data_IF_791229748025
#
_entry.id   IF_791229748025
#
_cell.length_a   1.000
_cell.length_b   1.000
_cell.length_c   1.000
_cell.angle_alpha   90.00
_cell.angle_beta   90.00
_cell.angle_gamma   90.00
#
_symmetry.space_group_name_H-M   'P 1'
#
loop_
_entity.id
_entity.type
_entity.pdbx_description
1 polymer ?
#
# COMPACT_ATOMS: atom_id res chain seq x y z
N UNK A 1 -5.92 -2.55 -21.25
CA UNK A 1 -7.49 -1.43 -20.54
C UNK A 1 -7.32 -1.45 -19.36
N UNK A 2 -7.60 -0.47 -18.63
CA UNK A 2 -7.89 0.02 -17.13
C UNK A 2 -9.30 0.18 -17.14
N UNK A 3 -9.35 -1.03 -15.63
CA UNK A 3 -10.64 -1.02 -15.32
C UNK A 3 -11.04 -0.67 -13.95
N UNK A 4 -11.82 0.39 -13.37
CA UNK A 4 -11.88 0.80 -12.61
C UNK A 4 -13.52 -0.54 -11.70
N UNK A 5 -13.73 -1.08 -11.17
CA UNK A 5 -14.38 -1.29 -10.86
C UNK A 5 -14.58 -1.89 -9.19
N UNK A 6 -15.69 -1.99 -8.45
CA UNK A 6 -15.39 -2.08 -7.01
C UNK A 6 -16.95 -3.23 -7.03
N UNK A 7 -16.18 -4.01 -5.50
CA UNK A 7 -17.12 -4.73 -4.97
C UNK A 7 -17.32 -6.66 -6.10
N UNK A 8 -18.51 -6.61 -5.83
CA UNK A 8 -18.64 -8.59 -6.49
C UNK A 8 -18.51 -8.42 -8.25
N UNK A 9 -18.29 -6.63 -8.78
CA UNK A 9 -17.91 -7.13 -10.55
C UNK A 9 -16.34 -7.58 -10.19
N UNK A 10 -15.40 -7.35 -9.52
CA UNK A 10 -14.86 -7.52 -9.72
C UNK A 10 -14.18 -9.11 -9.37
N UNK A 11 -14.72 -9.59 -9.18
CA UNK A 11 -14.85 -11.37 -8.75
C UNK A 11 -15.41 -11.78 -10.04
N UNK A 12 -16.31 -10.93 -10.82
CA UNK A 12 -17.23 -11.13 -11.85
C UNK A 12 -15.91 -11.40 -13.22
N UNK A 13 -15.42 -9.83 -13.22
CA UNK A 13 -14.14 -9.92 -14.21
C UNK A 13 -13.28 -10.97 -14.17
N UNK A 14 -12.71 -11.37 -12.90
CA UNK A 14 -11.61 -11.82 -12.86
C UNK A 14 -11.54 -13.70 -12.93
N UNK A 15 -13.42 -14.04 -12.93
CA UNK A 15 -13.54 -15.07 -13.25
C UNK A 15 -13.55 -15.41 -15.15
N UNK A 16 -13.90 -14.20 -15.48
CA UNK A 16 -14.31 -14.16 -17.35
C UNK A 16 -13.02 -14.07 -17.68
N UNK A 17 -11.51 -13.29 -17.32
CA UNK A 17 -10.39 -13.47 -17.73
C UNK A 17 -9.98 -15.30 -17.53
N UNK A 18 -10.24 -15.34 -15.99
CA UNK A 18 -9.88 -16.93 -16.09
C UNK A 18 -9.90 -17.90 -17.24
N UNK A 19 -11.66 -17.96 -17.50
CA UNK A 19 -11.78 -18.00 -18.74
C UNK A 19 -11.66 -18.25 -19.87
N UNK A 20 -11.08 -17.02 -20.51
CA UNK A 20 -10.39 -16.71 -21.84
C UNK A 20 -8.97 -16.92 -21.17
N UNK A 21 -8.71 -17.46 -19.97
CA UNK A 21 -6.93 -17.89 -20.31
C UNK A 21 -6.20 -16.57 -20.47
N UNK A 22 -6.98 -15.61 -19.77
CA UNK A 22 -5.65 -14.41 -19.51
C UNK A 22 -5.15 -13.69 -18.71
N UNK A 23 -4.12 -12.89 -19.15
CA UNK A 23 -2.83 -12.85 -18.43
C UNK A 23 -2.86 -11.01 -17.41
N UNK A 24 -3.25 -11.63 -15.99
CA UNK A 24 -2.43 -10.50 -15.25
C UNK A 24 -1.21 -9.77 -15.19
N UNK A 25 -1.60 -8.56 -15.73
CA UNK A 25 0.24 -7.83 -15.89
C UNK A 25 0.02 -7.38 -14.92
N UNK A 26 -0.93 -6.38 -14.10
CA UNK A 26 -0.80 -5.83 -12.79
C UNK A 26 -2.23 -6.14 -12.11
N UNK A 27 -2.02 -5.46 -10.72
CA UNK A 27 -3.03 -5.75 -9.99
C UNK A 27 -2.60 -5.00 -8.98
N UNK A 28 -3.44 -3.82 -8.11
CA UNK A 28 -3.18 -2.83 -7.39
C UNK A 28 -4.57 -3.32 -6.41
N UNK A 29 -4.29 -4.13 -5.03
CA UNK A 29 -5.04 -3.95 -3.68
C UNK A 29 -4.93 -2.97 -3.28
N UNK A 30 -6.27 -2.50 -2.52
CA UNK A 30 -5.95 -1.19 -1.76
C UNK A 30 -6.78 -1.48 -0.38
N UNK A 31 -6.66 -0.78 0.84
CA UNK A 31 -6.72 -1.02 1.77
C UNK A 31 -7.08 0.79 2.30
N UNK A 32 -8.61 1.21 2.29
CA UNK A 32 -8.82 2.45 2.67
C UNK A 32 -8.47 2.80 4.39
N UNK A 33 -7.93 3.10 4.77
CA UNK A 33 -7.74 4.29 6.32
C UNK A 33 -8.89 5.32 6.25
N UNK A 34 -10.00 5.44 6.68
CA UNK A 34 -10.82 6.14 6.76
C UNK A 34 -10.81 7.31 8.08
N UNK A 35 -10.33 6.24 9.05
CA UNK A 35 -9.92 6.85 10.41
C UNK A 35 -9.04 7.58 10.54
N UNK A 36 -7.86 7.78 9.82
CA UNK A 36 -6.23 8.33 9.80
C UNK A 36 -5.83 7.20 10.74
N UNK A 37 -5.54 5.90 10.85
CA UNK A 37 -4.96 5.06 12.03
C UNK A 37 -3.46 4.72 11.45
N UNK A 38 -3.58 4.96 10.12
CA UNK A 38 -1.88 4.65 9.76
C UNK A 38 -1.24 5.78 9.81
N UNK A 39 -0.13 5.98 10.71
CA UNK A 39 0.78 6.87 10.90
C UNK A 39 1.50 6.90 9.90
N UNK A 40 2.01 7.36 9.09
CA UNK A 40 3.16 6.93 7.93
C UNK A 40 4.53 7.44 8.34
N UNK A 41 4.40 9.12 9.13
CA UNK A 41 5.59 9.00 9.71
C UNK A 41 5.97 8.54 10.75
N UNK A 42 5.02 7.81 11.61
CA UNK A 42 5.43 6.48 12.46
C UNK A 42 5.98 4.87 12.05
N UNK A 43 5.50 4.83 10.79
CA UNK A 43 5.80 3.76 10.18
C UNK A 43 7.58 4.06 9.58
N UNK A 44 7.10 5.54 8.74
CA UNK A 44 8.66 5.60 8.22
C UNK A 44 10.02 5.51 9.55
N UNK A 45 9.64 6.05 10.67
CA UNK A 45 10.69 6.00 11.47
C UNK A 45 11.22 4.79 12.05
N UNK A 46 10.29 3.69 12.17
CA UNK A 46 10.14 2.45 12.56
C UNK A 46 11.38 2.07 11.20
N UNK A 47 11.17 2.42 10.09
CA UNK A 47 11.73 1.98 9.16
C UNK A 47 13.44 2.34 9.24
N UNK A 48 13.12 3.50 9.81
CA UNK A 48 14.89 3.83 10.35
C UNK A 48 15.41 3.50 11.43
N UNK A 49 14.70 3.17 11.95
CA UNK A 49 15.04 2.18 13.22
C UNK A 49 15.38 1.04 13.02
N UNK A 50 14.91 0.41 12.62
CA UNK A 50 14.81 -1.07 11.71
C UNK A 50 14.12 -1.74 12.95
N UNK A 51 12.89 -1.12 13.76
CA UNK A 51 12.34 -2.22 13.89
C UNK A 51 10.69 -2.39 13.02
N UNK A 52 11.28 -3.26 12.38
CA UNK A 52 10.11 -4.15 11.86
C UNK A 52 11.19 -5.70 10.89
N UNK A 53 10.42 -6.48 10.61
CA UNK A 53 10.83 -7.85 9.60
C UNK A 53 10.59 -7.58 8.78
N UNK A 54 11.01 -7.54 7.43
CA UNK A 54 10.71 -7.56 6.65
C UNK A 54 11.29 -8.56 5.00
N UNK A 55 10.85 -8.96 4.40
CA UNK A 55 11.61 -9.26 3.05
C UNK A 55 12.09 -8.57 2.29
N UNK A 56 11.59 -7.76 1.94
CA UNK A 56 11.96 -6.50 1.49
C UNK A 56 13.46 -5.51 1.31
N UNK A 57 14.03 -5.72 0.38
CA UNK A 57 15.67 -5.17 0.53
C UNK A 57 16.00 -3.78 0.78
N UNK A 58 14.72 -2.75 0.34
CA UNK A 58 14.95 -1.55 0.05
C UNK A 58 13.55 -0.73 0.71
N UNK A 59 13.58 0.56 1.31
CA UNK A 59 12.48 1.29 1.52
C UNK A 59 12.51 2.78 1.45
N UNK A 60 11.89 3.51 0.73
CA UNK A 60 11.84 4.84 0.05
C UNK A 60 10.87 5.79 1.25
N UNK A 61 10.65 7.14 1.61
CA UNK A 61 10.17 7.65 2.68
C UNK A 61 9.93 9.14 1.74
N UNK A 62 8.76 9.51 1.41
CA UNK A 62 8.87 11.11 1.41
C UNK A 62 7.82 11.63 2.54
N UNK A 63 8.24 12.36 2.72
CA UNK A 63 7.66 13.45 4.31
C UNK A 63 7.16 14.47 3.44
N UNK A 64 6.29 15.32 4.00
CA UNK A 64 5.79 16.64 3.23
C UNK A 64 6.45 17.56 3.73
N UNK A 65 7.14 18.58 2.83
CA UNK A 65 7.99 19.40 2.75
C UNK A 65 9.95 18.84 2.59
N UNK A 66 9.98 17.80 2.47
CA UNK A 66 11.39 17.52 2.14
C UNK A 66 12.07 17.53 1.12
N UNK A 67 11.28 17.94 -0.42
CA UNK A 67 11.44 18.82 -1.42
C UNK A 67 12.26 19.89 -1.53
N UNK A 68 14.07 19.83 -1.10
CA UNK A 68 14.57 20.80 -1.49
C UNK A 68 14.65 21.52 -2.53
N UNK A 69 13.92 21.06 -3.65
CA UNK A 69 13.87 22.08 -5.25
C UNK A 69 12.60 22.01 -5.30
N UNK A 70 11.83 21.84 -4.74
CA UNK A 70 10.09 22.24 -4.56
C UNK A 70 9.82 23.53 -4.42
N UNK A 71 9.21 24.22 -5.32
CA UNK A 71 8.92 25.74 -4.56
C UNK A 71 7.90 25.87 -3.70
N UNK A 72 8.23 26.79 -2.60
CA UNK A 72 7.59 27.07 -1.78
C UNK A 72 5.79 26.73 -1.97
N UNK A 73 5.47 26.95 -2.56
CA UNK A 73 3.95 26.49 -3.13
C UNK A 73 3.54 25.04 -3.38
N UNK A 74 4.75 24.32 -3.68
CA UNK A 74 4.58 22.59 -3.74
C UNK A 74 4.89 21.94 -2.83
N UNK A 75 5.57 22.47 -1.41
CA UNK A 75 5.95 21.48 -0.59
C UNK A 75 4.57 21.74 0.53
N UNK A 76 3.43 22.34 1.21
CA UNK A 76 2.82 22.32 1.61
C UNK A 76 1.25 21.25 1.02
N UNK A 77 2.18 20.86 -0.28
CA UNK A 77 0.79 19.92 -1.30
C UNK A 77 1.32 18.32 -1.30
N UNK A 78 2.74 18.35 -0.44
CA UNK A 78 3.11 16.93 -0.56
C UNK A 78 3.00 16.13 1.06
N UNK A 79 1.81 15.04 0.72
CA UNK A 79 1.71 13.99 1.98
C UNK A 79 2.62 13.46 2.11
N UNK A 80 2.45 12.66 3.50
CA UNK A 80 3.73 11.69 3.33
C UNK A 80 3.54 10.36 2.81
N UNK A 81 4.63 9.53 2.27
CA UNK A 81 4.23 8.57 1.04
C UNK A 81 5.33 7.40 1.93
N UNK A 82 5.31 6.25 2.15
CA UNK A 82 6.08 5.51 2.61
C UNK A 82 6.30 3.75 1.08
N UNK A 83 7.27 4.02 0.91
CA UNK A 83 7.55 2.82 -0.31
C UNK A 83 8.11 1.62 0.39
N UNK A 84 7.68 0.41 0.58
CA UNK A 84 8.54 -0.93 0.84
C UNK A 84 8.68 -1.73 -0.17
N UNK A 85 9.97 -1.89 -0.18
CA UNK A 85 10.52 -3.10 -1.71
C UNK A 85 10.74 -2.11 -2.75
N UNK A 86 11.18 -2.41 -3.85
CA UNK A 86 11.34 -1.52 -4.94
C UNK A 86 9.96 -1.62 -5.98
N UNK A 87 9.71 -0.20 -6.58
CA UNK A 87 8.90 -0.33 -7.98
C UNK A 87 9.34 -0.96 -8.76
N UNK A 88 10.16 -1.72 -8.91
CA UNK A 88 10.96 -2.41 -9.76
C UNK A 88 10.30 -4.16 -10.50
N UNK A 89 10.27 -4.32 -8.60
CA UNK A 89 9.98 -5.54 -8.96
C UNK A 89 8.59 -6.08 -8.50
N UNK A 90 8.24 -7.49 -9.02
CA UNK A 90 6.87 -7.83 -8.86
C UNK A 90 5.61 -7.07 -7.80
N UNK A 91 6.47 -7.07 -6.88
CA UNK A 91 5.92 -6.58 -5.56
C UNK A 91 6.58 -5.24 -4.80
N UNK A 92 5.35 -4.84 -4.34
CA UNK A 92 5.84 -3.85 -3.61
C UNK A 92 4.42 -3.12 -2.80
N UNK A 93 4.63 -2.13 -1.73
CA UNK A 93 4.20 -1.50 -1.45
C UNK A 93 3.78 -0.22 -0.86
N UNK A 94 3.09 0.67 -1.26
CA UNK A 94 2.98 2.34 -1.01
C UNK A 94 1.68 2.39 -0.03
N UNK A 95 2.12 3.22 0.86
CA UNK A 95 1.79 3.76 2.16
C UNK A 95 1.47 5.01 1.92
N UNK A 96 0.27 6.18 1.62
CA UNK A 96 0.24 7.40 1.61
C UNK A 96 -1.04 7.69 1.66
N UNK A 97 -0.68 9.60 2.33
CA UNK A 97 -2.08 10.04 2.90
C UNK A 97 -2.40 10.50 1.49
N UNK A 98 -4.01 10.02 1.22
CA UNK A 98 -4.94 9.64 0.30
C UNK A 98 -5.25 11.58 0.57
N UNK A 99 -5.71 11.89 1.16
CA UNK A 99 -6.62 13.46 1.22
C UNK A 99 -5.59 14.23 0.68
N UNK A 100 -4.67 14.25 1.33
CA UNK A 100 -3.37 15.22 0.36
C UNK A 100 -3.34 14.82 -1.47
N UNK A 101 -3.58 13.73 -1.45
CA UNK A 101 -3.38 13.07 -3.08
C UNK A 101 -4.65 14.03 -3.24
N UNK A 102 -5.57 13.62 -3.08
CA UNK A 102 -6.92 14.38 -3.93
C UNK A 102 -7.08 15.58 -3.71
N UNK A 103 -6.19 16.52 -2.77
CA UNK A 103 -6.48 17.67 -2.63
C UNK A 103 -5.22 18.53 -4.14
N UNK A 104 -4.35 17.63 -4.08
CA UNK A 104 -3.15 18.39 -5.05
C UNK A 104 -3.87 17.97 -6.22
N UNK A 105 -4.99 16.91 -6.36
CA UNK A 105 -5.57 16.15 -7.87
C UNK A 105 -6.83 17.01 -8.04
N UNK A 106 -7.53 17.48 -7.39
CA UNK A 106 -8.59 17.63 -7.75
C UNK A 106 -9.10 19.47 -6.74
N UNK A 107 -8.61 19.50 -5.84
CA UNK A 107 -8.42 20.78 -5.31
C UNK A 107 -9.34 20.67 -4.19
N UNK A 108 -10.28 19.38 -3.77
CA UNK A 108 -11.63 18.75 -2.90
C UNK A 108 -10.46 19.11 -1.57
N UNK A 109 -11.05 19.81 -0.45
CA UNK A 109 -10.50 20.24 0.72
C UNK A 109 -10.08 18.51 1.43
N UNK A 110 -9.08 18.85 2.54
CA UNK A 110 -8.92 17.44 3.28
C UNK A 110 -9.76 17.11 4.25
N UNK A 111 -9.94 18.17 4.57
CA UNK A 111 -11.20 17.40 5.66
C UNK A 111 -12.48 16.86 5.58
N UNK A 112 -12.92 17.00 4.04
CA UNK A 112 -14.00 16.49 3.01
C UNK A 112 -13.28 15.36 2.45
N UNK A 113 -12.31 14.62 2.69
CA UNK A 113 -11.79 13.60 1.92
C UNK A 113 -12.19 12.49 2.75
N UNK A 114 -13.02 11.54 2.07
CA UNK A 114 -13.86 9.88 2.79
C UNK A 114 -12.58 9.04 2.74
N UNK A 115 -11.40 8.89 2.53
CA UNK A 115 -10.28 8.58 2.99
C UNK A 115 -8.99 9.14 3.56
N UNK A 116 -8.96 8.97 4.62
CA UNK A 116 -7.70 9.60 5.31
C UNK A 116 -6.32 9.41 4.57
N UNK A 117 -6.00 8.08 4.33
CA UNK A 117 -4.67 7.61 4.35
C UNK A 117 -5.26 6.06 3.68
N UNK A 118 -4.15 5.70 2.46
CA UNK A 118 -3.93 4.06 1.60
C UNK A 118 -3.27 3.68 1.73
N UNK A 119 -3.40 2.30 2.29
CA UNK A 119 -2.13 0.80 1.63
C UNK A 119 -2.30 0.65 0.61
N UNK A 120 -1.78 0.37 -0.48
CA UNK A 120 -1.86 -0.30 -1.71
C UNK A 120 -0.66 -1.21 -1.73
N UNK A 121 -1.04 -2.23 -2.28
CA UNK A 121 -0.22 -3.64 -2.50
C UNK A 121 -0.44 -3.93 -4.08
N UNK A 122 1.23 -3.72 -4.68
CA UNK A 122 1.12 -3.10 -5.65
C UNK A 122 2.18 -4.44 -6.86
N UNK A 123 0.99 -5.76 -7.17
CA UNK A 123 1.27 -6.97 -7.62
C UNK A 123 1.55 -6.93 -9.54
N UNK A 124 2.54 -7.42 -9.77
CA UNK A 124 2.99 -7.48 -11.53
C UNK A 124 3.10 -8.76 -11.76
N UNK A 125 2.76 -9.20 -13.19
CA UNK A 125 2.98 -10.46 -13.56
C UNK A 125 2.59 -11.61 -12.43
N UNK A 126 3.46 -12.91 -12.46
CA UNK A 126 2.86 -14.06 -11.59
C UNK A 126 2.44 -13.45 -10.15
N UNK A 127 3.45 -12.71 -9.41
CA UNK A 127 2.43 -12.12 -8.40
C UNK A 127 0.31 -11.29 -8.38
N UNK A 128 0.32 -11.01 -8.64
CA UNK A 128 -0.77 -10.72 -9.58
C UNK A 128 -1.65 -12.32 -9.65
N UNK A 129 -1.14 -12.42 -10.69
CA UNK A 129 -2.04 -14.18 -11.08
C UNK A 129 -1.93 -14.76 -9.83
N UNK A 130 -1.50 -15.17 -8.75
CA UNK A 130 -1.26 -15.82 -7.05
C UNK A 130 -2.08 -14.95 -6.26
N UNK A 131 -2.57 -13.55 -6.56
CA UNK A 131 -3.38 -12.32 -5.47
C UNK A 131 -4.95 -12.82 -6.33
N UNK A 132 -4.68 -12.90 -7.75
CA UNK A 132 -6.57 -13.07 -8.19
C UNK A 132 -6.98 -14.73 -7.86
N UNK A 133 -5.96 -15.46 -7.61
CA UNK A 133 -6.24 -16.99 -7.90
C UNK A 133 -7.00 -16.90 -5.79
N UNK A 134 -5.81 -16.37 -4.74
CA UNK A 134 -6.35 -16.19 -3.79
C UNK A 134 -7.56 -15.48 -3.63
N UNK A 135 -8.06 -14.55 -4.37
CA UNK A 135 -8.85 -13.55 -4.06
C UNK A 135 -10.55 -14.44 -4.81
N UNK A 136 -10.39 -14.99 -5.71
CA UNK A 136 -11.13 -16.14 -6.11
C UNK A 136 -11.10 -17.05 -5.45
N UNK A 137 -10.56 -17.91 -4.31
CA UNK A 137 -11.18 -18.75 -3.74
C UNK A 137 -11.66 -18.58 -2.39
N UNK A 138 -10.96 -17.50 -2.04
CA UNK A 138 -11.51 -17.10 -0.32
C UNK A 138 -12.48 -15.68 -0.91
N UNK A 139 -12.95 -15.31 -1.63
CA UNK A 139 -13.89 -14.59 -1.89
C UNK A 139 -13.48 -13.33 -1.12
N UNK A 140 -12.65 -12.96 -0.80
CA UNK A 140 -12.66 -11.81 0.59
C UNK A 140 -10.99 -11.19 0.41
N UNK A 141 -11.47 -9.93 -0.27
CA UNK A 141 -10.28 -8.75 -0.31
C UNK A 141 -9.53 -8.68 0.48
N UNK A 142 -9.93 -8.28 1.63
CA UNK A 142 -9.45 -7.79 3.06
C UNK A 142 -8.18 -8.76 3.70
N UNK A 143 -9.26 -10.29 3.55
CA UNK A 143 -8.23 -11.41 4.28
C UNK A 143 -6.86 -11.68 3.37
N UNK A 144 -7.28 -11.53 1.66
CA UNK A 144 -6.15 -11.78 0.68
C UNK A 144 -5.11 -10.59 1.21
N UNK A 145 -5.60 -9.25 0.84
CA UNK A 145 -4.54 -7.93 1.42
C UNK A 145 -3.86 -8.70 2.96
N UNK A 146 -4.19 -8.64 4.09
CA UNK A 146 -3.69 -9.02 5.02
C UNK A 146 -2.87 -9.96 5.14
N UNK A 147 -3.34 -11.04 4.52
CA UNK A 147 -2.26 -12.45 4.37
C UNK A 147 -0.93 -12.05 3.45
N UNK A 148 -1.06 -11.11 2.23
CA UNK A 148 0.20 -10.85 1.65
C UNK A 148 1.02 -9.98 2.69
N UNK A 149 -0.15 -8.80 3.36
CA UNK A 149 1.11 -7.70 4.00
C UNK A 149 2.03 -8.77 5.12
N UNK A 150 0.86 -9.38 5.85
CA UNK A 150 2.11 -10.24 6.94
C UNK A 150 2.96 -10.81 6.63
N UNK A 151 2.90 -11.77 5.28
CA UNK A 151 4.10 -12.22 4.77
C UNK A 151 4.79 -11.56 4.14
N UNK A 152 5.24 -10.40 4.25
CA UNK A 152 6.10 -9.20 3.51
C UNK A 152 6.67 -8.53 4.48
N UNK A 153 5.70 -8.17 5.62
CA UNK A 153 6.11 -6.60 6.71
C UNK A 153 5.28 -7.91 7.92
N UNK A 154 6.21 -6.79 8.81
CA UNK A 154 5.70 -6.50 10.25
C UNK A 154 6.34 -5.31 11.07
N UNK A 155 5.50 -4.74 11.37
CA UNK A 155 6.30 -3.72 12.08
C UNK A 155 6.10 -3.85 13.48
N UNK A 156 7.38 -4.10 14.34
CA UNK A 156 7.46 -4.22 15.98
C UNK A 156 7.87 -2.98 16.68
N UNK A 157 7.42 -3.27 18.04
CA UNK A 157 7.97 -2.00 18.74
C UNK A 157 8.94 -2.08 19.49
N UNK A 158 9.87 -1.57 20.00
CA UNK A 158 11.14 -1.82 20.86
C UNK A 158 10.61 -2.18 22.09
N UNK A 159 10.32 -3.05 22.99
CA UNK A 159 10.41 -3.61 24.29
C UNK A 159 11.80 -3.43 24.76
N UNK A 160 12.20 -2.98 25.83
CA UNK A 160 13.56 -2.38 26.30
C UNK A 160 14.06 -3.56 27.04
N UNK A 161 13.27 -4.31 27.11
CA UNK A 161 14.00 -6.41 27.64
C UNK A 161 13.69 -7.29 26.24
N UNK A 162 13.08 -6.78 25.31
CA UNK A 162 13.29 -7.69 24.64
C UNK A 162 13.97 -8.01 22.74
N UNK A 163 14.51 -9.41 22.95
CA UNK A 163 15.37 -9.53 21.82
C UNK A 163 14.90 -9.30 20.64
N UNK A 164 15.40 -8.61 19.21
CA UNK A 164 14.59 -8.58 18.53
C UNK A 164 14.29 -9.43 17.59
N UNK A 165 14.57 -11.13 18.05
CA UNK A 165 13.99 -11.90 17.48
C UNK A 165 12.95 -12.72 17.95
N UNK A 166 12.17 -12.40 18.92
CA UNK A 166 11.08 -12.84 19.15
C UNK A 166 9.87 -12.78 18.90
N UNK A 167 9.78 -12.24 17.13
CA UNK A 167 8.33 -12.45 16.90
C UNK A 167 8.08 -13.58 15.76
N UNK A 168 7.46 -14.68 16.35
CA UNK A 168 6.94 -15.57 16.03
C UNK A 168 5.13 -15.50 16.43
#
# INVERSE_FOLDING_TARGET
IFLKAQGRTWFDFFRQVEKEHGVYKRIDIAINDKAGWLDIPYLAEKCRKEEYSTIFRAYRNYQSGELIRAREDDRDQMGNTLYLGSMKSEIYFCIYEKDYEQYVKTGREIEDADVKNRFEIRLRNERAYYAVRDLLTYYDAEQTAFSIINQYVRFVDEEPDKRKNDWK
#
